data_IF_255633036901
#
_entry.id   IF_255633036901
#
_cell.length_a   1.000
_cell.length_b   1.000
_cell.length_c   1.000
_cell.angle_alpha   90.00
_cell.angle_beta   90.00
_cell.angle_gamma   90.00
#
_symmetry.space_group_name_H-M   'P 1'
#
loop_
_entity.id
_entity.type
_entity.pdbx_description
1 polymer ?
#
# COMPACT_ATOMS: atom_id res chain seq x y z
N UNK A 1 6.43 -8.82 -93.45
CA UNK A 1 6.02 -10.49 -93.60
C UNK A 1 6.75 -11.01 -92.32
N UNK A 2 5.91 -11.61 -91.91
CA UNK A 2 6.35 -12.43 -90.63
C UNK A 2 7.22 -12.79 -89.91
N UNK A 3 7.48 -12.48 -88.67
CA UNK A 3 7.85 -13.91 -87.62
C UNK A 3 6.71 -13.52 -86.15
N UNK A 4 5.82 -14.18 -85.97
CA UNK A 4 5.33 -14.55 -85.13
C UNK A 4 6.61 -15.83 -83.87
N UNK A 5 6.74 -15.97 -82.23
CA UNK A 5 6.87 -16.28 -81.78
C UNK A 5 7.25 -15.51 -80.23
N UNK A 6 6.22 -15.40 -79.29
CA UNK A 6 5.41 -16.15 -78.08
C UNK A 6 6.75 -15.53 -76.89
N UNK A 7 6.25 -15.31 -75.71
CA UNK A 7 6.12 -15.33 -74.52
C UNK A 7 4.98 -15.14 -73.02
N UNK A 8 4.25 -15.73 -73.51
CA UNK A 8 3.14 -15.36 -72.42
C UNK A 8 3.89 -15.14 -70.55
N UNK A 9 3.48 -14.22 -70.09
CA UNK A 9 4.11 -14.29 -68.95
C UNK A 9 3.14 -13.24 -67.86
N UNK A 10 1.73 -14.71 -67.32
CA UNK A 10 0.61 -14.79 -66.67
C UNK A 10 1.24 -13.90 -65.48
N UNK A 11 1.36 -13.17 -64.90
CA UNK A 11 1.51 -12.38 -63.48
C UNK A 11 0.29 -12.59 -63.03
N UNK A 12 0.00 -13.84 -61.87
CA UNK A 12 -1.05 -13.98 -61.17
C UNK A 12 -0.70 -12.95 -60.23
N UNK A 13 -2.32 -12.55 -60.05
CA UNK A 13 -2.60 -11.63 -59.17
C UNK A 13 -2.43 -12.92 -57.61
N UNK A 14 -1.34 -12.78 -56.71
CA UNK A 14 -1.44 -13.46 -55.27
C UNK A 14 -1.41 -12.72 -54.57
N UNK A 15 -3.38 -12.46 -54.27
CA UNK A 15 -3.55 -12.27 -53.20
C UNK A 15 -3.47 -13.23 -51.83
N UNK A 16 -2.30 -13.09 -51.10
CA UNK A 16 -2.16 -13.99 -49.84
C UNK A 16 -3.18 -13.01 -48.95
N UNK A 17 -4.19 -13.86 -49.26
CA UNK A 17 -5.20 -13.68 -47.62
C UNK A 17 -4.41 -14.31 -46.67
N UNK A 18 -3.30 -13.63 -45.87
CA UNK A 18 -2.94 -14.40 -44.68
C UNK A 18 -3.76 -13.72 -43.92
N UNK A 19 -4.32 -15.13 -43.26
CA UNK A 19 -5.21 -15.35 -42.53
C UNK A 19 -5.08 -13.99 -41.22
N UNK A 20 -5.78 -13.39 -40.74
CA UNK A 20 -5.50 -12.66 -39.78
C UNK A 20 -6.09 -13.40 -38.54
N UNK A 21 -5.04 -14.28 -37.98
CA UNK A 21 -5.74 -15.17 -36.68
C UNK A 21 -6.39 -13.60 -36.12
N UNK A 22 -7.49 -14.05 -35.47
CA UNK A 22 -7.84 -12.80 -35.14
C UNK A 22 -7.46 -13.38 -33.69
N UNK A 23 -6.82 -12.13 -32.99
CA UNK A 23 -6.55 -12.17 -32.01
C UNK A 23 -7.77 -11.71 -30.43
N UNK A 24 -8.56 -12.47 -30.67
CA UNK A 24 -9.53 -12.68 -29.46
C UNK A 24 -8.88 -12.27 -28.26
N UNK A 25 -8.75 -11.49 -27.89
CA UNK A 25 -8.28 -10.99 -26.49
C UNK A 25 -8.83 -12.67 -25.41
N UNK A 26 -8.05 -13.07 -25.03
CA UNK A 26 -8.41 -14.33 -24.07
C UNK A 26 -9.02 -13.93 -22.53
N UNK A 27 -10.08 -13.32 -22.54
CA UNK A 27 -11.01 -12.96 -21.37
C UNK A 27 -11.34 -14.11 -20.73
N UNK A 28 -10.79 -14.15 -19.29
CA UNK A 28 -11.37 -15.27 -18.56
C UNK A 28 -12.54 -15.84 -18.38
N UNK A 29 -13.17 -16.61 -18.69
CA UNK A 29 -14.28 -17.36 -18.70
C UNK A 29 -15.01 -16.89 -17.20
N UNK A 30 -16.36 -16.10 -17.37
CA UNK A 30 -17.17 -15.56 -16.21
C UNK A 30 -17.04 -16.73 -15.12
N UNK A 31 -17.19 -18.08 -15.72
CA UNK A 31 -16.81 -19.08 -14.45
C UNK A 31 -16.14 -18.40 -13.24
N UNK A 32 -14.76 -18.33 -13.70
CA UNK A 32 -13.82 -18.30 -13.01
C UNK A 32 -14.12 -16.67 -12.07
N UNK A 33 -14.63 -15.80 -12.62
CA UNK A 33 -14.92 -14.68 -11.59
C UNK A 33 -16.03 -14.95 -10.49
N UNK A 34 -16.94 -15.58 -11.29
CA UNK A 34 -18.01 -16.32 -10.16
C UNK A 34 -17.10 -16.97 -8.95
N UNK A 35 -16.43 -18.06 -9.44
CA UNK A 35 -15.89 -18.90 -8.25
C UNK A 35 -15.01 -17.93 -7.20
N UNK A 36 -14.43 -16.98 -7.79
CA UNK A 36 -13.35 -16.20 -7.12
C UNK A 36 -14.53 -15.51 -6.20
N UNK A 37 -15.42 -14.77 -6.45
CA UNK A 37 -16.23 -13.53 -6.22
C UNK A 37 -17.45 -14.73 -5.00
N UNK A 38 -17.68 -16.01 -4.76
CA UNK A 38 -17.59 -16.81 -3.88
C UNK A 38 -16.69 -17.32 -3.01
N UNK A 39 -15.54 -17.70 -3.60
CA UNK A 39 -14.74 -17.78 -2.50
C UNK A 39 -13.76 -16.33 -1.25
N UNK A 40 -14.39 -15.15 -2.06
CA UNK A 40 -14.06 -13.95 -1.24
C UNK A 40 -15.05 -13.78 -0.16
N UNK A 41 -16.20 -14.03 -0.79
CA UNK A 41 -17.24 -14.12 0.10
C UNK A 41 -17.49 -14.81 1.60
N UNK A 42 -16.86 -15.98 1.33
CA UNK A 42 -16.37 -17.45 1.96
C UNK A 42 -15.61 -16.38 2.99
N UNK A 43 -14.44 -16.32 2.55
CA UNK A 43 -13.13 -15.64 3.36
C UNK A 43 -13.54 -14.61 4.16
N UNK A 44 -14.09 -13.80 3.71
CA UNK A 44 -15.23 -12.12 4.48
C UNK A 44 -15.57 -13.25 5.53
N UNK A 45 -16.83 -14.14 5.44
CA UNK A 45 -17.56 -14.62 6.42
C UNK A 45 -16.59 -15.11 7.51
N UNK A 46 -15.39 -15.49 6.94
CA UNK A 46 -14.68 -16.52 8.04
C UNK A 46 -14.24 -15.20 8.62
N UNK A 47 -13.84 -13.94 8.62
CA UNK A 47 -12.81 -13.00 8.71
C UNK A 47 -13.77 -12.36 9.81
N UNK A 48 -15.16 -11.98 9.69
CA UNK A 48 -16.04 -11.43 10.54
C UNK A 48 -16.01 -12.50 11.56
N UNK A 49 -16.67 -13.87 11.47
CA UNK A 49 -16.19 -15.04 12.15
C UNK A 49 -15.22 -14.92 13.33
N UNK A 50 -14.43 -14.90 12.63
CA UNK A 50 -12.62 -14.75 13.47
C UNK A 50 -13.14 -13.20 14.48
N UNK A 51 -13.34 -12.18 13.68
CA UNK A 51 -13.49 -11.17 14.67
C UNK A 51 -14.63 -11.74 16.41
N UNK A 52 -15.27 -12.53 16.23
CA UNK A 52 -16.19 -12.91 17.72
C UNK A 52 -15.81 -13.51 18.45
N UNK A 53 -14.59 -14.26 18.04
CA UNK A 53 -13.65 -15.50 18.65
C UNK A 53 -12.51 -14.63 19.07
N UNK A 54 -12.09 -14.71 20.79
CA UNK A 54 -11.20 -13.99 21.39
C UNK A 54 -10.59 -14.83 21.84
N UNK A 55 -9.53 -14.95 20.77
CA UNK A 55 -7.96 -15.79 20.98
C UNK A 55 -6.64 -14.84 21.20
N UNK A 56 -7.54 -13.47 21.88
CA UNK A 56 -6.43 -12.36 22.66
C UNK A 56 -5.02 -12.58 21.61
N UNK A 57 -4.28 -12.71 21.95
CA UNK A 57 -2.94 -11.92 20.84
C UNK A 57 -2.89 -13.00 19.73
N UNK A 58 -3.66 -13.55 19.76
CA UNK A 58 -3.53 -14.42 18.35
C UNK A 58 -4.78 -13.97 17.25
N UNK A 59 -5.19 -12.95 17.81
CA UNK A 59 -6.75 -12.64 16.82
C UNK A 59 -5.97 -11.53 15.61
N UNK A 60 -5.04 -11.28 15.66
CA UNK A 60 -4.25 -10.01 15.36
C UNK A 60 -3.51 -10.47 13.78
N UNK A 61 -2.94 -11.94 14.32
CA UNK A 61 -2.29 -12.53 13.26
C UNK A 61 -3.10 -13.34 12.78
N UNK A 62 -3.88 -13.97 13.04
CA UNK A 62 -5.12 -14.67 12.82
C UNK A 62 -5.83 -13.82 11.50
N UNK A 63 -6.27 -12.44 11.87
CA UNK A 63 -6.63 -11.24 10.94
C UNK A 63 -6.19 -11.40 9.79
N UNK A 64 -4.98 -10.85 10.05
CA UNK A 64 -3.84 -10.61 9.19
C UNK A 64 -3.44 -11.92 8.11
N UNK A 65 -3.54 -13.00 8.36
CA UNK A 65 -3.37 -13.78 7.78
C UNK A 65 -4.58 -14.29 6.77
N UNK A 66 -5.85 -13.83 7.01
CA UNK A 66 -6.70 -13.88 6.42
C UNK A 66 -6.80 -13.02 5.75
N UNK A 67 -6.66 -11.60 5.70
CA UNK A 67 -6.79 -10.48 4.80
C UNK A 67 -5.71 -10.43 3.71
N UNK A 68 -4.43 -11.26 3.95
CA UNK A 68 -3.63 -11.65 3.55
C UNK A 68 -4.00 -12.60 2.20
N UNK A 69 -4.57 -13.76 2.54
CA UNK A 69 -5.13 -14.59 2.11
C UNK A 69 -5.89 -13.99 0.96
N UNK A 70 -7.24 -13.23 1.62
CA UNK A 70 -7.74 -12.71 0.64
C UNK A 70 -7.49 -11.23 -0.51
N UNK A 71 -6.52 -11.09 -0.02
CA UNK A 71 -6.29 -9.86 -0.88
C UNK A 71 -5.22 -10.63 -1.96
N UNK A 72 -4.28 -11.99 -1.69
CA UNK A 72 -3.81 -12.72 -2.64
C UNK A 72 -4.58 -13.44 -3.71
N UNK A 73 -5.82 -13.72 -3.41
CA UNK A 73 -7.08 -14.21 -4.42
C UNK A 73 -7.23 -13.15 -5.46
N UNK A 74 -7.31 -11.86 -4.68
CA UNK A 74 -7.74 -10.64 -5.83
C UNK A 74 -6.85 -10.41 -6.59
N UNK A 75 -5.91 -10.24 -6.15
CA UNK A 75 -4.35 -10.13 -6.89
C UNK A 75 -3.99 -11.06 -8.25
N UNK A 76 -3.79 -12.20 -7.37
CA UNK A 76 -4.08 -13.57 -8.74
C UNK A 76 -4.76 -13.62 -9.89
N UNK A 77 -6.02 -12.85 -9.14
CA UNK A 77 -7.33 -13.81 -10.25
C UNK A 77 -7.92 -12.43 -10.84
N UNK A 78 -8.11 -11.55 -9.90
CA UNK A 78 -9.07 -9.92 -10.74
C UNK A 78 -7.88 -8.81 -11.38
N UNK A 79 -6.53 -8.92 -10.62
CA UNK A 79 -5.51 -7.96 -11.26
C UNK A 79 -5.06 -8.63 -12.46
N UNK A 80 -5.50 -9.96 -12.93
CA UNK A 80 -4.47 -10.81 -13.68
C UNK A 80 -3.65 -11.63 -13.54
N UNK A 81 -2.48 -11.16 -12.26
CA UNK A 81 -1.19 -11.43 -12.06
C UNK A 81 -0.93 -13.02 -12.41
N UNK A 82 -2.33 -14.07 -12.52
CA UNK A 82 -1.66 -15.63 -12.81
C UNK A 82 -1.55 -15.71 -14.15
N UNK A 83 -2.25 -15.13 -15.33
CA UNK A 83 -2.21 -14.99 -16.38
C UNK A 83 -0.96 -13.96 -17.69
N UNK A 84 -1.16 -12.74 -16.54
CA UNK A 84 -0.24 -11.92 -17.58
C UNK A 84 1.62 -12.24 -16.88
N UNK A 85 1.95 -11.05 -17.86
CA UNK A 85 3.55 -11.26 -17.77
C UNK A 85 4.36 -11.07 -16.50
N UNK A 86 4.70 -12.13 -16.12
CA UNK A 86 5.77 -12.49 -15.10
C UNK A 86 6.42 -10.87 -14.83
N UNK A 87 6.77 -9.92 -15.05
CA UNK A 87 7.24 -9.07 -14.69
C UNK A 87 6.30 -8.03 -14.06
N UNK A 88 4.88 -8.21 -14.61
CA UNK A 88 3.84 -7.50 -13.27
C UNK A 88 4.08 -8.12 -12.27
N UNK A 89 4.13 -9.63 -11.98
CA UNK A 89 4.32 -10.43 -10.46
C UNK A 89 5.40 -9.77 -9.73
N UNK A 90 6.54 -9.45 -10.72
CA UNK A 90 8.15 -8.71 -9.71
C UNK A 90 7.67 -7.44 -9.23
N UNK A 91 6.98 -6.65 -10.39
CA UNK A 91 6.77 -5.47 -9.58
C UNK A 91 6.33 -5.29 -8.65
N UNK A 92 4.37 -6.48 -8.65
CA UNK A 92 3.98 -6.19 -7.21
C UNK A 92 4.79 -6.88 -6.47
N UNK A 93 5.42 -7.74 -6.33
CA UNK A 93 6.01 -8.41 -5.06
C UNK A 93 7.11 -7.72 -4.60
N UNK A 94 7.55 -6.44 -5.29
CA UNK A 94 8.61 -5.44 -4.84
C UNK A 94 8.04 -4.64 -4.52
N UNK A 95 6.91 -4.06 -4.81
CA UNK A 95 5.63 -2.99 -3.65
C UNK A 95 5.18 -3.89 -2.44
N UNK A 96 5.14 -4.60 -2.34
CA UNK A 96 4.92 -5.67 -1.61
C UNK A 96 5.72 -5.49 0.15
N UNK A 97 7.45 -5.92 -0.86
CA UNK A 97 8.22 -5.94 -0.16
C UNK A 97 8.95 -4.83 0.47
N UNK A 98 8.23 -3.32 -0.03
CA UNK A 98 9.19 -2.47 -0.03
C UNK A 98 7.70 -1.73 0.89
N UNK A 99 6.83 -2.15 1.21
CA UNK A 99 5.19 -1.88 2.35
C UNK A 99 6.39 -2.07 3.50
N UNK A 100 6.56 -3.34 3.42
CA UNK A 100 6.89 -4.30 4.43
C UNK A 100 8.27 -3.57 5.31
N UNK A 101 9.24 -3.02 4.42
CA UNK A 101 10.36 -2.14 5.12
C UNK A 101 10.10 -1.00 5.88
N UNK A 102 8.90 0.10 5.10
CA UNK A 102 8.58 1.07 5.40
C UNK A 102 7.66 0.91 6.44
N UNK A 103 7.09 -0.36 6.57
CA UNK A 103 5.71 -0.68 8.07
C UNK A 103 7.45 -0.75 9.00
N UNK A 104 8.08 -1.96 8.54
CA UNK A 104 8.81 -2.17 10.01
C UNK A 104 10.24 -1.07 10.29
N UNK A 105 10.10 0.11 9.49
CA UNK A 105 11.28 0.79 9.49
C UNK A 105 9.95 2.31 10.70
N UNK A 106 8.54 2.14 10.26
CA UNK A 106 8.25 3.10 11.05
C UNK A 106 7.77 2.43 12.09
N UNK A 107 7.43 1.19 12.76
CA UNK A 107 7.20 0.86 13.86
C UNK A 107 8.79 1.04 14.82
N UNK A 108 9.54 0.54 13.90
CA UNK A 108 11.20 0.56 14.84
C UNK A 108 11.09 2.12 15.30
N UNK A 109 11.00 3.05 14.43
CA UNK A 109 11.22 4.53 14.70
C UNK A 109 10.23 4.66 16.09
N UNK A 110 8.70 4.33 15.75
CA UNK A 110 7.68 4.83 16.65
C UNK A 110 8.55 4.15 18.20
N UNK A 111 8.68 2.96 18.13
CA UNK A 111 9.20 2.53 19.57
C UNK A 111 10.50 3.00 19.53
N UNK A 112 11.11 3.94 19.10
CA UNK A 112 12.70 4.46 19.50
C UNK A 112 12.25 6.01 19.93
N UNK A 113 11.00 6.52 19.23
CA UNK A 113 11.29 7.77 19.33
C UNK A 113 11.10 8.51 20.70
N UNK A 114 10.19 7.92 21.60
CA UNK A 114 10.62 7.95 22.83
C UNK A 114 11.71 7.49 23.90
N UNK A 115 12.45 7.50 23.43
CA UNK A 115 13.82 7.72 23.91
C UNK A 115 14.92 9.05 23.23
N UNK A 116 14.17 9.59 22.34
CA UNK A 116 15.07 10.95 22.22
C UNK A 116 14.18 11.91 22.89
N UNK A 117 13.12 11.71 23.74
CA UNK A 117 12.38 13.12 24.69
C UNK A 117 13.13 12.72 25.87
N UNK A 118 13.44 12.08 26.67
CA UNK A 118 14.50 12.09 27.91
C UNK A 118 15.52 13.46 27.71
N UNK A 119 16.40 13.20 26.41
CA UNK A 119 17.67 13.68 26.28
C UNK A 119 17.33 15.26 25.41
N UNK A 120 16.03 15.73 25.03
CA UNK A 120 16.00 16.79 24.78
C UNK A 120 15.28 17.22 26.20
N UNK A 121 14.56 16.45 27.25
CA UNK A 121 14.02 17.47 28.56
C UNK A 121 15.05 18.01 28.76
N UNK A 122 16.45 17.17 28.85
CA UNK A 122 17.43 17.35 29.63
C UNK A 122 18.46 18.86 29.07
N UNK A 123 17.76 18.87 27.35
CA UNK A 123 18.81 19.98 26.69
C UNK A 123 17.94 20.74 26.00
N UNK A 124 16.86 21.51 26.15
CA UNK A 124 15.82 22.34 25.42
C UNK A 124 16.85 23.18 24.50
N UNK A 125 16.86 22.83 23.09
CA UNK A 125 17.21 23.30 22.09
C UNK A 125 16.53 24.93 22.38
N UNK A 126 17.55 25.56 22.03
CA UNK A 126 16.87 27.84 21.47
C UNK A 126 16.61 27.31 20.44
N UNK A 127 14.71 27.57 19.56
CA UNK A 127 14.77 27.18 18.75
C UNK A 127 14.99 28.63 17.82
N UNK A 128 15.07 30.17 18.71
CA UNK A 128 15.53 31.24 18.11
C UNK A 128 16.38 31.54 18.18
N UNK A 129 17.49 30.89 18.90
CA UNK A 129 18.74 30.99 18.32
C UNK A 129 19.65 29.48 18.34
N UNK A 130 19.23 28.98 17.26
CA UNK A 130 20.09 27.72 17.12
C UNK A 130 21.91 27.55 17.31
N UNK A 131 22.27 28.60 16.76
CA UNK A 131 24.28 28.55 16.89
C UNK A 131 25.00 29.48 17.86
N UNK A 132 23.93 30.09 19.06
CA UNK A 132 24.42 30.95 19.77
C UNK A 132 25.28 30.59 21.07
N UNK A 133 25.28 28.60 20.73
CA UNK A 133 25.84 27.97 21.65
C UNK A 133 25.85 28.07 23.50
N UNK A 134 25.13 28.93 23.66
CA UNK A 134 24.32 28.72 25.12
C UNK A 134 23.06 27.60 24.79
N UNK A 135 22.98 27.09 26.02
CA UNK A 135 21.85 26.03 26.36
C UNK A 135 20.78 26.54 27.00
N UNK A 136 19.19 26.14 25.99
CA UNK A 136 18.14 27.26 26.59
C UNK A 136 17.72 27.13 28.33
N UNK A 137 18.80 25.55 28.76
CA UNK A 137 18.66 25.95 30.29
C UNK A 137 19.07 26.81 31.27
N UNK A 138 20.32 27.40 30.29
CA UNK A 138 21.07 28.99 31.21
C UNK A 138 20.12 30.01 31.10
N UNK A 139 18.53 30.02 29.74
CA UNK A 139 18.17 31.21 30.22
C UNK A 139 17.15 30.91 31.38
N UNK A 140 17.03 31.76 31.95
CA UNK A 140 16.51 32.13 33.36
C UNK A 140 15.39 32.48 33.05
N UNK A 141 14.65 32.60 31.83
CA UNK A 141 13.18 33.02 31.77
C UNK A 141 12.43 31.59 31.17
N UNK A 142 13.22 30.20 31.35
CA UNK A 142 12.80 29.29 31.04
C UNK A 142 12.55 29.01 32.37
N UNK A 143 13.30 28.83 32.89
CA UNK A 143 13.14 28.29 34.78
C UNK A 143 12.09 29.03 35.50
N UNK A 144 11.24 30.45 34.84
CA UNK A 144 10.26 30.66 35.85
C UNK A 144 8.82 29.40 35.75
N UNK A 145 8.58 29.48 36.85
CA UNK A 145 7.01 28.49 37.42
C UNK A 145 6.15 29.60 36.54
N UNK A 146 5.58 28.92 35.45
CA UNK A 146 4.72 29.58 35.01
C UNK A 146 3.78 30.13 36.00
N UNK A 147 3.44 31.22 35.93
CA UNK A 147 2.64 31.78 37.73
C UNK A 147 1.16 31.16 37.27
N UNK A 148 1.06 30.41 38.17
CA UNK A 148 -0.39 29.83 37.70
C UNK A 148 -1.50 31.53 37.70
N UNK A 149 -2.14 31.21 36.61
CA UNK A 149 -3.30 32.40 36.71
C UNK A 149 -3.89 32.79 38.13
N UNK A 150 -4.44 33.68 38.11
CA UNK A 150 -4.93 33.97 39.29
C UNK A 150 -6.23 33.41 39.37
N UNK A 151 -6.66 32.60 40.34
CA UNK A 151 -8.31 31.49 40.61
C UNK A 151 -9.42 32.31 39.79
N UNK A 152 -10.20 32.54 38.83
CA UNK A 152 -11.41 33.26 38.86
C UNK A 152 -11.68 33.31 39.68
N UNK A 153 -12.53 34.51 39.40
CA UNK A 153 -13.75 35.05 40.92
C UNK A 153 -14.43 34.44 40.73
N UNK A 154 -14.66 33.88 41.78
CA UNK A 154 -16.33 33.13 42.23
C UNK A 154 -17.55 33.43 41.79
N UNK A 155 -18.19 33.53 40.62
CA UNK A 155 -19.53 33.99 40.95
C UNK A 155 -20.09 34.49 42.19
N UNK A 156 -20.37 35.32 42.53
CA UNK A 156 -21.16 36.09 43.75
C UNK A 156 -22.49 35.92 43.37
N UNK A 157 -23.20 34.48 43.79
CA UNK A 157 -24.47 35.00 44.26
C UNK A 157 -25.50 35.81 44.71
N UNK A 158 -25.92 36.74 44.24
CA UNK A 158 -27.20 37.83 44.76
C UNK A 158 -27.82 37.01 45.17
N UNK A 159 -28.33 37.06 46.03
CA UNK A 159 -29.62 37.01 46.68
C UNK A 159 -30.35 37.82 46.35
#
# INVERSE_FOLDING_TARGET
MSTHAEAAEGHGHGHGHGHGADHVPHVLPLKVYIATWLALLVLTVVTVGASYVDLGAANLAIALLIATTKAGVVALIFMHLKWDHKFHTLIFLSSVIFLAVFIGFTMFDTNNRGRAEPVEAERPADIKAPFDGKRAADDWRVKRPHKAAPPAPKPQNTE
#
